data_IF_321986093073
#
_entry.id   IF_321986093073
#
_cell.length_a   1.000
_cell.length_b   1.000
_cell.length_c   1.000
_cell.angle_alpha   90.00
_cell.angle_beta   90.00
_cell.angle_gamma   90.00
#
_symmetry.space_group_name_H-M   'P 1'
#
loop_
_entity.id
_entity.type
_entity.pdbx_description
1 polymer ?
#
# COMPACT_ATOMS: atom_id res chain seq x y z
N UNK A 1 9.39 -3.19 36.73
CA UNK A 1 10.05 -1.72 37.22
C UNK A 1 11.05 -1.49 36.55
N UNK A 2 12.37 -2.16 36.96
CA UNK A 2 13.58 -1.54 35.96
C UNK A 2 13.91 -0.95 34.47
N UNK A 3 13.19 -1.92 34.07
CA UNK A 3 13.50 -1.25 32.39
C UNK A 3 12.45 0.33 32.49
N UNK A 4 11.43 0.54 33.12
CA UNK A 4 10.50 1.96 33.06
C UNK A 4 11.77 2.97 33.50
N UNK A 5 12.11 2.55 35.22
CA UNK A 5 13.09 3.41 35.21
C UNK A 5 14.68 3.77 34.47
N UNK A 6 15.12 2.74 33.47
CA UNK A 6 15.82 2.62 32.58
C UNK A 6 15.46 3.79 31.31
N UNK A 7 14.70 3.53 31.43
CA UNK A 7 13.73 4.39 29.79
C UNK A 7 13.28 5.42 30.24
N UNK A 8 12.62 6.01 32.14
CA UNK A 8 12.94 7.37 32.18
C UNK A 8 14.00 8.27 32.04
N UNK A 9 14.77 7.42 32.28
CA UNK A 9 16.60 7.87 32.82
C UNK A 9 17.07 8.31 31.40
N UNK A 10 16.67 7.48 29.88
CA UNK A 10 17.08 7.96 29.12
C UNK A 10 16.10 8.69 28.42
N UNK A 11 14.93 9.01 28.66
CA UNK A 11 14.15 10.48 28.27
C UNK A 11 14.62 11.86 29.03
N UNK A 12 14.79 11.73 29.92
CA UNK A 12 15.45 12.43 30.91
C UNK A 12 16.80 13.38 30.46
N UNK A 13 17.39 12.29 30.30
CA UNK A 13 18.79 12.48 29.08
C UNK A 13 18.45 13.44 28.09
N UNK A 14 18.14 12.95 27.26
CA UNK A 14 17.52 13.24 25.82
C UNK A 14 16.99 14.90 26.15
N UNK A 15 15.92 14.81 26.93
CA UNK A 15 15.32 16.25 27.37
C UNK A 15 16.58 17.25 28.13
N UNK A 16 17.75 16.61 28.40
CA UNK A 16 18.88 17.60 29.04
C UNK A 16 19.96 18.12 28.04
N UNK A 17 19.72 17.77 26.86
CA UNK A 17 20.63 17.34 25.35
C UNK A 17 19.65 18.34 24.57
N UNK A 18 19.33 19.83 24.80
CA UNK A 18 18.83 20.53 23.50
C UNK A 18 19.27 20.71 22.00
N UNK A 19 20.58 19.91 22.16
CA UNK A 19 21.80 20.20 20.80
C UNK A 19 21.06 18.50 20.31
N UNK A 20 20.39 17.99 21.02
CA UNK A 20 20.02 16.06 20.80
C UNK A 20 18.71 16.63 20.07
N UNK A 21 17.99 17.10 20.71
CA UNK A 21 16.22 17.24 20.30
C UNK A 21 16.16 18.17 18.95
N UNK A 22 17.01 19.74 19.14
CA UNK A 22 17.15 20.06 17.89
C UNK A 22 17.74 19.45 16.99
N UNK A 23 18.42 18.66 16.65
CA UNK A 23 19.12 17.79 15.60
C UNK A 23 17.82 16.71 15.29
N UNK A 24 16.95 16.55 16.24
CA UNK A 24 16.07 15.00 15.92
C UNK A 24 15.28 15.58 14.47
N UNK A 25 15.23 14.68 13.67
CA UNK A 25 14.58 14.82 12.27
C UNK A 25 13.48 13.51 12.13
N UNK A 26 13.39 12.58 12.89
CA UNK A 26 12.75 11.55 12.50
C UNK A 26 13.03 10.54 14.49
N UNK A 27 11.53 10.44 14.66
CA UNK A 27 11.28 9.26 16.06
C UNK A 27 10.85 8.23 15.50
N UNK A 28 11.39 7.01 16.34
CA UNK A 28 10.23 6.37 16.34
C UNK A 28 10.35 5.59 17.77
N UNK A 29 8.93 5.15 18.06
CA UNK A 29 8.69 4.59 19.27
C UNK A 29 7.63 3.59 18.90
N UNK A 30 8.05 2.62 19.87
CA UNK A 30 6.79 1.45 19.48
C UNK A 30 6.83 0.92 21.41
N UNK A 31 5.63 0.43 21.76
CA UNK A 31 5.40 0.20 22.56
C UNK A 31 5.00 -1.86 22.41
N UNK A 32 5.56 -2.87 22.67
CA UNK A 32 4.99 -3.99 22.30
C UNK A 32 4.11 -4.84 22.88
N UNK A 33 4.66 -4.26 24.18
CA UNK A 33 3.82 -4.58 26.03
C UNK A 33 2.61 -4.43 25.78
N UNK A 34 2.11 -3.69 25.09
CA UNK A 34 0.59 -3.34 25.54
C UNK A 34 -0.29 -4.56 24.86
N UNK A 35 0.27 -5.57 24.23
CA UNK A 35 -0.71 -6.75 23.70
C UNK A 35 -1.03 -7.60 25.09
N UNK A 36 -1.40 -6.64 25.69
CA UNK A 36 -1.98 -7.55 27.12
C UNK A 36 -2.28 -8.98 27.01
N UNK A 37 -3.09 -9.23 26.45
CA UNK A 37 -3.69 -10.69 26.48
C UNK A 37 -2.19 -11.98 26.49
N UNK A 38 -1.26 -11.51 26.28
CA UNK A 38 0.05 -13.14 25.93
C UNK A 38 0.65 -12.66 27.77
N UNK A 39 0.77 -11.69 28.04
CA UNK A 39 1.91 -10.93 28.98
C UNK A 39 1.05 -11.09 30.16
N UNK A 40 -0.20 -10.67 30.55
CA UNK A 40 -1.27 -11.22 31.74
C UNK A 40 -1.44 -12.34 31.64
N UNK A 41 -1.43 -13.39 30.71
CA UNK A 41 -2.01 -14.85 31.02
C UNK A 41 0.15 -15.18 31.19
N UNK A 42 0.92 -14.69 30.74
CA UNK A 42 2.19 -15.44 31.09
C UNK A 42 2.96 -14.77 33.01
N UNK A 43 2.33 -13.16 33.43
CA UNK A 43 2.75 -12.44 34.37
C UNK A 43 1.73 -12.66 35.72
N UNK A 44 1.07 -13.40 36.30
CA UNK A 44 0.37 -13.08 37.49
C UNK A 44 0.69 -12.26 38.18
N UNK A 45 -0.43 -10.75 38.10
CA UNK A 45 0.09 -9.76 39.49
C UNK A 45 0.45 -8.67 38.57
N UNK A 46 1.03 -8.55 37.57
CA UNK A 46 1.64 -7.41 36.60
C UNK A 46 0.47 -6.96 35.43
N UNK A 47 -0.90 -6.31 36.18
CA UNK A 47 -1.75 -5.67 35.29
C UNK A 47 -0.94 -4.17 34.59
N UNK A 48 -0.80 -4.10 33.43
CA UNK A 48 -0.21 -2.95 32.71
C UNK A 48 -1.73 -1.55 32.99
N UNK A 49 -2.98 -2.33 33.16
CA UNK A 49 -3.93 -1.22 33.00
C UNK A 49 -4.08 -0.94 34.84
N UNK A 50 -3.54 -1.82 35.32
CA UNK A 50 -3.86 -0.88 37.09
C UNK A 50 -3.25 0.56 37.63
N UNK A 51 -2.52 1.12 36.78
CA UNK A 51 -1.55 2.16 37.20
C UNK A 51 -1.89 3.20 35.75
N UNK A 52 -2.51 3.87 36.14
CA UNK A 52 -2.58 5.10 35.33
C UNK A 52 -1.68 5.95 35.13
N UNK A 53 -0.74 5.88 36.43
CA UNK A 53 0.46 6.64 36.74
C UNK A 53 1.48 5.69 36.54
N UNK A 54 1.41 4.51 35.70
CA UNK A 54 2.83 3.46 35.30
C UNK A 54 3.14 4.27 33.17
N UNK A 55 2.27 4.34 32.99
CA UNK A 55 2.31 5.48 31.64
C UNK A 55 2.18 7.07 31.53
N UNK A 56 1.23 7.02 32.57
CA UNK A 56 0.88 8.69 32.41
C UNK A 56 2.39 9.61 32.31
N UNK A 57 3.62 9.34 33.38
CA UNK A 57 4.75 10.15 33.61
C UNK A 57 5.59 9.58 32.25
N UNK A 58 5.45 8.81 31.36
CA UNK A 58 6.19 8.09 29.99
C UNK A 58 6.17 8.77 29.49
N UNK A 59 4.17 8.98 28.93
CA UNK A 59 3.71 9.58 27.82
C UNK A 59 3.87 11.72 27.74
N UNK A 60 4.08 11.94 29.12
CA UNK A 60 4.06 13.31 29.17
C UNK A 60 5.70 13.57 28.91
N UNK A 61 6.72 12.67 29.22
CA UNK A 61 8.22 12.74 29.32
C UNK A 61 8.22 13.07 27.49
N UNK A 62 7.44 12.03 26.97
CA UNK A 62 7.96 11.75 25.42
C UNK A 62 7.34 12.76 24.96
N UNK A 63 5.52 13.78 25.20
CA UNK A 63 5.31 14.36 24.95
C UNK A 63 6.15 15.96 24.88
N UNK A 64 6.68 15.99 25.91
CA UNK A 64 8.15 17.05 26.06
C UNK A 64 9.09 17.17 25.15
N UNK A 65 9.79 15.37 24.74
CA UNK A 65 10.62 15.68 24.01
C UNK A 65 10.29 16.00 22.62
N UNK A 66 9.64 15.02 21.87
CA UNK A 66 8.19 15.98 20.81
C UNK A 66 8.41 17.47 20.84
N UNK A 67 7.58 18.12 21.69
CA UNK A 67 8.18 18.99 21.48
C UNK A 67 9.09 20.29 21.92
N UNK A 68 10.44 19.45 22.41
CA UNK A 68 11.44 20.54 21.95
C UNK A 68 12.66 19.97 20.42
N UNK A 69 11.40 19.09 19.65
CA UNK A 69 12.54 19.18 19.03
C UNK A 69 11.44 19.35 17.50
N UNK A 70 11.82 20.76 17.00
CA UNK A 70 11.40 21.72 16.37
C UNK A 70 11.41 21.34 14.77
N UNK A 71 12.85 20.61 15.00
CA UNK A 71 12.92 20.31 13.44
C UNK A 71 12.51 18.82 13.47
N UNK A 72 11.52 18.21 14.22
CA UNK A 72 10.72 16.93 14.08
C UNK A 72 10.10 16.64 12.45
N UNK A 73 10.73 15.96 11.47
CA UNK A 73 10.19 15.75 10.07
C UNK A 73 9.22 14.78 10.20
N UNK A 74 9.74 13.77 10.70
CA UNK A 74 8.81 12.38 11.00
C UNK A 74 8.80 11.79 12.15
N UNK A 75 7.56 11.04 12.17
CA UNK A 75 7.17 10.27 13.86
C UNK A 75 6.65 8.62 13.12
N UNK A 76 7.22 8.40 14.13
CA UNK A 76 6.52 6.44 13.90
C UNK A 76 6.20 5.94 15.12
N UNK A 77 5.20 5.68 15.54
CA UNK A 77 4.23 5.98 17.32
C UNK A 77 3.45 4.54 16.80
N UNK A 78 3.69 3.34 17.88
CA UNK A 78 3.19 2.33 17.75
C UNK A 78 3.19 1.66 19.10
N UNK A 79 2.15 0.96 19.45
CA UNK A 79 1.18 0.36 20.40
C UNK A 79 1.35 0.99 21.94
N UNK A 80 1.16 2.45 21.75
CA UNK A 80 0.72 3.30 22.96
C UNK A 80 -0.21 3.86 22.85
N UNK A 81 -0.89 4.74 24.17
CA UNK A 81 -2.26 5.50 24.03
C UNK A 81 -1.71 6.69 23.75
N UNK A 82 -2.77 7.40 22.75
CA UNK A 82 -2.90 8.69 21.96
C UNK A 82 -3.16 9.47 23.12
N UNK A 83 -2.44 10.38 23.66
CA UNK A 83 -3.29 11.39 24.94
C UNK A 83 -3.31 12.62 23.90
N UNK A 84 -4.10 13.52 24.77
CA UNK A 84 -4.30 14.70 24.52
C UNK A 84 -3.53 15.91 24.25
N UNK A 85 -2.54 15.75 25.30
CA UNK A 85 -1.08 16.38 24.90
C UNK A 85 -0.17 16.35 23.84
N UNK A 86 0.51 15.23 23.59
CA UNK A 86 0.53 14.36 22.43
C UNK A 86 0.52 14.50 21.25
N UNK A 87 -0.92 14.58 20.67
CA UNK A 87 -1.63 14.76 19.85
C UNK A 87 -1.68 16.48 19.37
N UNK A 88 -1.85 17.39 20.44
CA UNK A 88 -1.61 18.74 20.58
C UNK A 88 -0.35 18.80 20.08
N UNK A 89 0.51 18.48 21.10
CA UNK A 89 2.05 18.81 20.47
C UNK A 89 2.25 18.24 18.62
N UNK A 90 2.33 17.39 18.37
CA UNK A 90 2.59 17.01 16.91
C UNK A 90 1.43 18.01 15.94
N UNK A 91 0.51 18.27 16.45
CA UNK A 91 -0.58 19.63 15.31
C UNK A 91 0.56 20.77 15.14
N UNK A 92 1.12 21.09 16.46
CA UNK A 92 1.89 22.31 16.68
C UNK A 92 3.28 22.35 15.77
N UNK A 93 3.94 20.70 15.74
CA UNK A 93 4.78 20.81 14.99
C UNK A 93 5.14 21.29 13.46
N UNK A 94 5.77 22.52 13.23
CA UNK A 94 5.78 23.10 11.57
C UNK A 94 6.65 22.39 10.39
N UNK A 95 7.73 21.98 11.34
CA UNK A 95 8.16 20.61 10.50
C UNK A 95 7.37 19.23 9.78
N UNK A 96 6.76 18.84 10.80
CA UNK A 96 6.62 17.59 10.71
C UNK A 96 5.35 17.48 9.77
N UNK A 97 6.18 16.53 8.48
CA UNK A 97 5.21 16.06 7.37
C UNK A 97 4.65 14.98 7.46
N UNK A 98 5.00 14.00 8.00
CA UNK A 98 5.26 12.43 7.91
C UNK A 98 4.81 11.51 9.48
N UNK A 99 3.36 11.03 9.38
CA UNK A 99 3.14 9.89 10.58
C UNK A 99 2.15 8.72 10.60
N UNK A 100 3.44 8.08 11.30
CA UNK A 100 2.94 6.54 11.42
C UNK A 100 2.31 6.38 12.41
N UNK A 101 0.98 6.00 13.10
CA UNK A 101 -0.03 5.48 14.18
C UNK A 101 -0.22 3.80 14.13
N UNK A 102 0.62 3.05 15.14
CA UNK A 102 0.02 1.72 14.67
C UNK A 102 -0.13 1.56 15.75
N UNK A 103 -1.18 0.67 16.02
CA UNK A 103 -1.72 -0.07 17.11
C UNK A 103 -1.97 1.08 18.22
N UNK A 104 -2.46 2.23 17.83
CA UNK A 104 -2.31 2.96 18.76
C UNK A 104 -3.84 3.05 19.14
N UNK A 105 -4.35 3.87 20.63
CA UNK A 105 -5.61 4.01 21.22
C UNK A 105 -5.54 5.24 21.26
N UNK A 106 -6.18 6.46 21.10
CA UNK A 106 -6.74 7.44 21.56
C UNK A 106 -7.02 7.10 22.75
N UNK A 107 -6.98 8.02 23.85
CA UNK A 107 -7.67 8.20 24.68
C UNK A 107 -8.78 9.03 24.90
N UNK A 108 -10.27 8.36 26.15
CA UNK A 108 -11.08 9.24 25.45
C UNK A 108 -11.16 10.44 25.82
N UNK A 109 -10.22 11.04 26.53
CA UNK A 109 -9.73 12.57 26.29
C UNK A 109 -9.48 13.35 25.31
N UNK A 110 -8.40 12.74 24.31
CA UNK A 110 -8.02 13.22 23.20
C UNK A 110 -8.70 12.37 22.05
N UNK A 111 -9.92 11.87 21.81
CA UNK A 111 -11.13 11.66 21.46
C UNK A 111 -12.20 12.55 21.31
N UNK A 112 -12.48 13.00 22.45
CA UNK A 112 -13.89 14.15 22.79
C UNK A 112 -12.65 15.75 22.59
N UNK A 113 -11.54 15.80 23.01
CA UNK A 113 -11.43 16.96 22.15
C UNK A 113 -10.51 17.13 21.08
N UNK A 114 -10.45 15.58 20.18
CA UNK A 114 -10.85 16.34 18.54
C UNK A 114 -12.20 16.14 17.88
N UNK A 115 -12.83 15.63 18.52
CA UNK A 115 -14.24 15.68 18.21
C UNK A 115 -15.32 17.45 18.39
N UNK A 116 -14.80 17.82 19.54
CA UNK A 116 -14.37 19.18 19.94
C UNK A 116 -13.59 20.72 19.23
N UNK A 117 -12.56 20.07 18.31
CA UNK A 117 -12.16 20.89 18.02
C UNK A 117 -10.87 21.73 18.83
N UNK A 118 -10.83 21.06 20.05
CA UNK A 118 -9.90 21.50 21.26
C UNK A 118 -8.31 21.12 20.63
N UNK A 119 -7.77 20.14 19.94
CA UNK A 119 -6.81 20.29 19.38
C UNK A 119 -6.93 20.96 18.15
N UNK A 120 -5.93 21.79 17.67
CA UNK A 120 -5.41 22.44 16.84
C UNK A 120 -5.12 21.90 15.39
N UNK A 121 -6.07 21.91 14.49
CA UNK A 121 -4.93 21.02 13.05
C UNK A 121 -3.64 21.54 12.53
N UNK A 122 -3.22 20.41 12.33
CA UNK A 122 -1.82 20.81 11.28
C UNK A 122 -2.13 20.66 9.99
N UNK A 123 -1.44 22.00 9.19
CA UNK A 123 -1.16 21.81 7.82
C UNK A 123 -0.22 21.69 7.83
N UNK A 124 0.85 21.42 8.18
CA UNK A 124 1.96 20.52 7.82
C UNK A 124 2.46 18.81 7.70
N UNK A 125 1.30 18.06 8.33
CA UNK A 125 1.44 16.74 8.10
C UNK A 125 0.85 16.64 6.86
N UNK A 126 1.61 16.04 5.63
CA UNK A 126 1.28 14.94 4.19
C UNK A 126 0.73 14.32 3.88
N UNK A 127 1.51 13.08 5.04
CA UNK A 127 1.80 11.91 4.53
C UNK A 127 0.61 11.26 6.11
N UNK A 128 0.04 9.98 6.38
CA UNK A 128 -0.39 9.84 7.68
C UNK A 128 -0.19 8.40 6.95
N UNK A 129 0.19 7.11 7.80
CA UNK A 129 0.05 5.92 7.89
C UNK A 129 -0.69 5.53 9.03
N UNK A 130 -1.81 4.99 9.41
CA UNK A 130 -2.74 3.99 10.36
C UNK A 130 -2.32 2.61 10.19
N UNK A 131 -1.86 2.09 11.25
CA UNK A 131 -1.83 0.53 10.97
C UNK A 131 -2.92 0.15 12.12
N UNK A 132 -3.44 -0.75 11.92
CA UNK A 132 -5.02 -0.95 12.50
C UNK A 132 -5.21 -2.09 13.59
N UNK A 133 -5.20 -3.02 14.26
CA UNK A 133 -5.77 -4.49 14.65
C UNK A 133 -7.20 -4.69 14.80
N UNK A 134 -7.74 -5.73 14.25
CA UNK A 134 -8.86 -6.42 15.34
C UNK A 134 -9.16 -6.13 16.48
N UNK A 135 -10.29 -5.85 16.53
CA UNK A 135 -10.45 -5.82 18.06
C UNK A 135 -10.70 -7.21 19.47
N UNK A 136 -10.70 -8.33 17.98
CA UNK A 136 -10.88 -10.02 18.28
C UNK A 136 -10.63 -10.17 19.61
N UNK A 137 -9.34 -9.61 20.45
CA UNK A 137 -8.80 -10.14 21.69
C UNK A 137 -9.74 -9.70 22.96
N UNK A 138 -10.59 -8.92 23.08
CA UNK A 138 -11.15 -7.97 24.39
C UNK A 138 -12.22 -7.74 23.85
N UNK A 139 -13.66 -9.13 24.22
CA UNK A 139 -15.05 -8.65 23.92
C UNK A 139 -15.48 -8.04 25.02
N UNK A 140 -14.71 -6.78 25.58
CA UNK A 140 -14.98 -6.25 26.50
C UNK A 140 -15.23 -4.68 26.10
N UNK A 141 -14.30 -3.98 25.05
CA UNK A 141 -14.33 -2.93 24.55
C UNK A 141 -15.42 -2.19 24.12
N UNK A 142 -16.80 -2.19 24.09
CA UNK A 142 -17.74 -1.56 23.36
C UNK A 142 -17.41 0.22 23.41
N UNK A 143 -16.99 0.30 22.02
CA UNK A 143 -17.09 1.73 21.29
C UNK A 143 -15.53 2.69 21.42
N UNK A 144 -14.36 1.60 21.35
CA UNK A 144 -13.14 2.35 21.38
C UNK A 144 -13.11 3.28 19.95
N UNK A 145 -13.10 4.57 19.86
CA UNK A 145 -12.57 4.98 18.43
C UNK A 145 -11.37 4.83 18.08
N UNK A 146 -12.01 4.35 16.76
CA UNK A 146 -10.73 3.73 15.73
C UNK A 146 -10.10 5.02 15.80
N UNK A 147 -8.62 4.56 14.87
CA UNK A 147 -7.51 5.72 14.63
C UNK A 147 -8.24 6.40 13.84
N UNK A 148 -9.42 6.85 12.50
CA UNK A 148 -10.54 7.02 12.22
C UNK A 148 -10.26 8.92 12.72
N UNK A 149 -10.27 8.63 13.85
CA UNK A 149 -10.75 9.97 14.58
C UNK A 149 -9.72 10.93 14.29
N UNK A 150 -8.56 10.39 14.43
CA UNK A 150 -7.38 11.70 14.22
C UNK A 150 -7.10 12.30 12.72
N UNK A 151 -8.21 12.15 11.33
CA UNK A 151 -7.75 12.49 10.06
C UNK A 151 -7.92 13.90 10.12
N UNK A 152 -9.22 14.81 11.30
CA UNK A 152 -9.24 16.13 11.70
C UNK A 152 -8.09 16.55 12.18
N UNK A 153 -7.64 15.98 12.64
CA UNK A 153 -6.25 17.06 12.89
C UNK A 153 -5.18 17.26 11.82
N UNK A 154 -5.67 16.68 10.49
CA UNK A 154 -4.85 16.56 9.83
C UNK A 154 -5.40 16.78 8.56
N UNK A 155 -5.77 18.15 7.92
CA UNK A 155 -6.92 18.55 7.13
C UNK A 155 -5.87 18.49 5.47
N UNK A 156 -4.73 18.71 5.75
CA UNK A 156 -3.94 19.08 4.16
C UNK A 156 -2.95 17.52 4.04
N UNK A 157 -3.51 16.21 4.47
CA UNK A 157 -3.00 15.08 4.26
C UNK A 157 -3.72 14.73 2.67
N UNK A 158 -2.16 14.25 2.33
CA UNK A 158 -2.10 13.60 0.75
C UNK A 158 -2.08 12.55 0.07
N UNK A 159 -1.45 12.10 1.72
CA UNK A 159 -1.06 10.44 1.41
C UNK A 159 -1.79 10.23 2.63
N UNK A 160 -2.48 8.94 2.40
CA UNK A 160 -3.54 7.98 3.19
C UNK A 160 -3.16 6.63 3.26
N UNK A 161 -2.01 5.89 4.37
CA UNK A 161 -2.17 4.10 4.15
C UNK A 161 -2.67 3.93 5.24
N UNK A 162 -3.88 3.06 4.95
CA UNK A 162 -4.22 2.24 6.00
C UNK A 162 -4.05 0.75 5.74
N UNK A 163 -3.31 0.04 7.22
CA UNK A 163 -2.72 -0.94 7.10
C UNK A 163 -3.22 -2.12 7.85
N UNK A 164 -4.38 -2.73 7.72
CA UNK A 164 -4.70 -4.06 8.53
C UNK A 164 -3.99 -4.79 9.48
N UNK A 165 -4.02 -5.57 10.00
CA UNK A 165 -3.27 -6.76 10.51
C UNK A 165 -3.99 -7.76 10.92
N UNK A 166 -4.26 -8.65 10.34
CA UNK A 166 -5.00 -9.51 10.40
C UNK A 166 -6.48 -9.72 9.79
N UNK A 167 -7.28 -11.14 9.14
CA UNK A 167 -8.21 -10.90 8.64
C UNK A 167 -9.82 -11.35 9.33
N UNK A 168 -9.81 -11.35 10.62
CA UNK A 168 -10.87 -11.79 11.09
C UNK A 168 -11.99 -10.62 11.37
N UNK A 169 -11.41 -9.62 11.15
CA UNK A 169 -12.97 -8.17 11.79
C UNK A 169 -12.47 -7.41 10.65
N UNK A 170 -13.91 -6.75 10.25
CA UNK A 170 -13.65 -5.61 9.61
C UNK A 170 -12.99 -4.66 10.26
N UNK A 171 -12.49 -3.44 10.48
CA UNK A 171 -12.52 -2.32 10.56
C UNK A 171 -13.47 -1.08 9.70
N UNK A 172 -14.38 -0.75 10.20
CA UNK A 172 -15.19 0.12 9.60
C UNK A 172 -14.54 1.18 9.71
N UNK A 173 -14.92 1.53 8.38
CA UNK A 173 -14.78 2.79 7.76
C UNK A 173 -15.84 4.25 8.19
N UNK A 174 -15.55 5.41 8.26
CA UNK A 174 -16.27 6.53 8.62
C UNK A 174 -17.39 6.59 8.14
N UNK A 175 -18.92 7.12 8.90
CA UNK A 175 -19.88 6.94 8.65
C UNK A 175 -20.13 8.21 7.53
N UNK A 176 -20.49 8.13 6.38
CA UNK A 176 -20.90 9.53 5.52
C UNK A 176 -21.39 10.70 6.12
N UNK A 177 -22.41 10.44 7.52
CA UNK A 177 -22.98 11.18 8.47
C UNK A 177 -21.66 11.83 9.27
N UNK A 178 -20.75 11.30 9.92
CA UNK A 178 -19.49 11.86 10.10
C UNK A 178 -19.00 13.08 9.58
N UNK A 179 -19.46 14.11 9.13
CA UNK A 179 -18.88 15.18 8.27
C UNK A 179 -17.32 15.51 8.57
N UNK A 180 -17.11 15.73 9.44
CA UNK A 180 -15.77 15.73 10.29
C UNK A 180 -14.97 15.54 9.70
N UNK A 181 -14.93 13.81 9.39
CA UNK A 181 -14.22 13.18 8.75
C UNK A 181 -13.89 13.26 7.45
N UNK A 182 -15.26 13.89 6.27
CA UNK A 182 -14.95 13.55 4.91
C UNK A 182 -14.07 15.14 4.43
N UNK A 183 -14.20 16.09 5.54
CA UNK A 183 -13.90 17.46 4.62
C UNK A 183 -12.07 17.30 5.12
N UNK A 184 -11.91 16.10 5.90
CA UNK A 184 -9.97 16.22 5.82
C UNK A 184 -9.77 15.57 4.87
N UNK A 185 -9.93 14.69 4.12
CA UNK A 185 -9.70 13.97 3.14
C UNK A 185 -10.02 14.10 1.79
N UNK A 186 -10.31 15.82 1.83
CA UNK A 186 -10.41 16.22 -0.14
C UNK A 186 -9.04 16.62 -0.39
N UNK A 187 -8.04 16.69 0.31
CA UNK A 187 -7.02 16.77 -0.28
C UNK A 187 -6.06 15.61 -0.81
N UNK A 188 -6.55 14.50 -0.46
CA UNK A 188 -5.60 12.95 -0.93
C UNK A 188 -5.72 12.75 -2.11
N UNK A 189 -4.41 12.69 -2.55
CA UNK A 189 -4.03 11.97 -3.59
C UNK A 189 -3.65 10.47 -4.07
N UNK A 190 -3.09 9.94 -3.00
CA UNK A 190 -2.46 8.70 -2.72
C UNK A 190 -3.02 7.90 -1.44
N UNK A 191 -3.78 6.62 -2.01
CA UNK A 191 -4.22 5.70 -1.06
C UNK A 191 -4.02 4.58 -1.00
N UNK A 192 -3.71 3.87 0.01
CA UNK A 192 -3.17 2.40 0.32
C UNK A 192 -3.98 2.41 1.13
N UNK A 193 -4.90 0.94 0.65
CA UNK A 193 -5.27 -0.21 1.76
C UNK A 193 -4.86 -1.65 1.87
N UNK A 194 -4.20 -1.86 2.71
CA UNK A 194 -3.48 -3.37 2.81
C UNK A 194 -4.18 -3.92 4.01
N UNK A 195 -4.24 -5.11 3.65
CA UNK A 195 -5.22 -6.56 4.62
C UNK A 195 -6.41 -6.05 4.99
N UNK A 196 -7.17 -5.45 3.35
CA UNK A 196 -8.61 -4.54 4.07
C UNK A 196 -9.57 -6.07 3.83
N UNK A 197 -10.21 -6.45 5.02
CA UNK A 197 -11.45 -7.35 4.90
C UNK A 197 -12.52 -7.27 3.82
N UNK A 198 -12.90 -7.98 3.09
CA UNK A 198 -13.96 -7.71 2.20
C UNK A 198 -15.03 -6.90 2.22
N UNK A 199 -15.95 -7.27 3.38
CA UNK A 199 -17.17 -6.21 3.75
C UNK A 199 -16.98 -4.76 3.52
N UNK A 200 -15.38 -4.44 3.91
CA UNK A 200 -15.15 -2.80 4.22
C UNK A 200 -15.29 -2.41 2.57
N UNK A 201 -14.43 -3.50 1.75
CA UNK A 201 -14.53 -2.79 0.03
C UNK A 201 -16.10 -1.98 -0.01
N UNK A 202 -17.08 -2.25 -0.25
CA UNK A 202 -18.01 -1.35 -0.66
C UNK A 202 -18.39 -0.64 0.66
N UNK A 203 -17.77 -0.64 1.92
CA UNK A 203 -17.78 0.82 2.25
C UNK A 203 -16.60 1.71 2.21
N UNK A 204 -16.04 1.15 1.64
CA UNK A 204 -14.69 1.83 1.26
C UNK A 204 -15.21 2.68 -0.55
N UNK A 205 -15.81 1.74 -1.14
CA UNK A 205 -16.40 2.52 -2.28
C UNK A 205 -17.52 3.90 -1.85
N UNK A 206 -18.22 3.45 -1.05
CA UNK A 206 -19.03 4.33 -0.82
C UNK A 206 -18.34 5.48 0.02
N UNK A 207 -17.57 5.47 0.90
CA UNK A 207 -16.10 6.29 1.36
C UNK A 207 -16.10 7.22 -0.01
N UNK A 208 -15.39 6.69 -0.57
CA UNK A 208 -14.71 7.45 -2.34
C UNK A 208 -15.90 8.48 -2.78
N UNK A 209 -17.07 7.81 -3.35
CA UNK A 209 -17.39 8.51 -3.49
C UNK A 209 -18.36 10.11 -2.84
N UNK A 210 -18.02 9.83 -1.28
CA UNK A 210 -18.71 10.91 -0.84
C UNK A 210 -17.89 12.01 -0.22
N UNK A 211 -16.45 11.42 -0.43
CA UNK A 211 -15.32 12.11 -0.16
C UNK A 211 -14.28 12.90 -1.55
N UNK A 212 -12.95 11.81 -1.08
CA UNK A 212 -11.81 12.13 -1.88
C UNK A 212 -11.85 12.07 -3.49
N UNK A 213 -12.46 11.32 -4.16
CA UNK A 213 -12.68 10.63 -5.21
C UNK A 213 -12.02 11.92 -6.03
N UNK A 214 -11.88 13.19 -6.21
CA UNK A 214 -11.71 14.20 -7.07
C UNK A 214 -10.49 14.31 -7.18
N UNK A 215 -9.98 14.20 -6.13
CA UNK A 215 -8.15 14.59 -6.09
C UNK A 215 -7.39 13.31 -6.17
N UNK A 216 -7.66 12.69 -6.56
CA UNK A 216 -7.04 10.83 -6.32
C UNK A 216 -6.12 10.76 -7.77
N UNK A 217 -5.34 10.13 -7.45
CA UNK A 217 -3.83 10.31 -8.45
C UNK A 217 -3.45 8.41 -8.21
N UNK A 218 -3.31 8.11 -6.87
CA UNK A 218 -2.66 6.93 -6.92
C UNK A 218 -3.90 6.33 -5.62
N UNK A 219 -4.28 5.10 -6.19
CA UNK A 219 -4.92 3.81 -5.38
C UNK A 219 -4.06 2.47 -5.54
N UNK A 220 -3.94 2.36 -3.99
CA UNK A 220 -3.84 0.26 -4.31
C UNK A 220 -4.25 -0.01 -2.85
N UNK A 221 -5.03 -0.70 -3.53
CA UNK A 221 -5.98 -1.85 -2.25
C UNK A 221 -5.66 -3.39 -2.34
N UNK A 222 -5.30 -3.95 -1.20
CA UNK A 222 -4.55 -4.99 -1.05
C UNK A 222 -5.50 -6.12 -0.50
N UNK A 223 -6.53 -6.92 -1.10
CA UNK A 223 -7.11 -7.63 0.07
C UNK A 223 -6.50 -8.59 0.47
N UNK A 224 -6.59 -9.38 1.97
CA UNK A 224 -6.16 -10.35 2.63
C UNK A 224 -7.09 -11.81 1.78
N UNK A 225 -7.97 -11.31 1.66
CA UNK A 225 -9.05 -12.06 0.86
C UNK A 225 -9.38 -11.78 -0.24
N UNK A 226 -9.57 -12.86 -1.30
CA UNK A 226 -10.19 -12.76 -2.77
C UNK A 226 -11.19 -11.50 -2.52
N UNK A 227 -10.91 -10.56 -3.55
CA UNK A 227 -12.17 -9.65 -4.40
C UNK A 227 -12.90 -10.31 -5.05
N UNK A 228 -14.66 -10.66 -4.84
CA UNK A 228 -15.46 -11.05 -5.64
C UNK A 228 -15.50 -9.81 -6.77
N UNK A 229 -15.70 -10.22 -7.98
CA UNK A 229 -16.60 -9.31 -9.13
C UNK A 229 -17.82 -8.21 -8.98
N UNK A 230 -18.29 -8.13 -7.91
CA UNK A 230 -18.99 -7.28 -7.75
C UNK A 230 -18.62 -6.57 -6.83
N UNK A 231 -17.76 -6.59 -6.12
CA UNK A 231 -17.22 -5.53 -5.26
C UNK A 231 -16.22 -4.75 -5.95
N UNK A 232 -15.58 -5.63 -7.02
CA UNK A 232 -14.29 -4.38 -7.67
C UNK A 232 -15.26 -3.78 -8.52
N UNK A 233 -16.86 -3.88 -9.19
CA UNK A 233 -17.11 -2.99 -10.19
C UNK A 233 -17.82 -2.17 -8.80
N UNK A 234 -18.15 -2.12 -8.02
CA UNK A 234 -18.86 -0.77 -6.85
C UNK A 234 -17.20 0.21 -6.47
N UNK A 235 -15.82 -0.70 -6.24
CA UNK A 235 -15.21 0.01 -6.33
C UNK A 235 -14.91 1.11 -7.78
N UNK A 236 -14.72 -0.40 -9.05
CA UNK A 236 -14.74 0.99 -10.15
C UNK A 236 -15.99 2.10 -10.54
N UNK A 237 -16.86 1.92 -10.20
CA UNK A 237 -17.97 2.83 -10.24
C UNK A 237 -18.24 4.21 -9.46
N UNK A 238 -17.44 4.10 -8.06
CA UNK A 238 -16.55 4.92 -6.80
C UNK A 238 -15.91 5.29 -7.92
N UNK A 239 -14.82 5.23 -8.68
CA UNK A 239 -13.16 5.76 -8.96
C UNK A 239 -13.79 6.62 -10.49
N UNK A 240 -15.02 6.49 -11.40
CA UNK A 240 -15.37 7.23 -12.19
C UNK A 240 -15.90 8.60 -11.80
N UNK A 241 -15.82 9.12 -10.60
CA UNK A 241 -15.77 10.19 -10.02
C UNK A 241 -14.38 10.41 -9.93
N UNK A 242 -13.45 10.05 -10.14
CA UNK A 242 -11.62 10.55 -10.05
C UNK A 242 -11.00 10.69 -11.24
N UNK A 243 -11.41 11.77 -11.95
CA UNK A 243 -10.61 12.20 -13.37
C UNK A 243 -9.43 12.02 -13.33
N UNK A 244 -8.42 12.46 -12.00
CA UNK A 244 -7.26 12.61 -12.06
C UNK A 244 -6.09 11.56 -11.66
N UNK A 245 -6.82 10.14 -11.42
CA UNK A 245 -6.80 8.71 -11.36
C UNK A 245 -5.66 8.38 -12.18
N UNK A 246 -4.21 8.03 -11.77
CA UNK A 246 -3.50 7.82 -13.05
C UNK A 246 -3.02 6.45 -12.53
N UNK A 247 -3.14 5.87 -11.14
CA UNK A 247 -2.09 5.07 -11.06
C UNK A 247 -3.08 3.85 -10.02
N UNK A 248 -3.57 2.93 -10.22
CA UNK A 248 -4.38 1.79 -10.40
C UNK A 248 -3.40 0.28 -9.58
N UNK A 249 -3.42 -0.13 -8.28
CA UNK A 249 -3.25 -0.71 -8.05
C UNK A 249 -4.50 -2.15 -7.33
N UNK A 250 -5.00 -3.29 -7.62
CA UNK A 250 -5.82 -4.15 -7.26
C UNK A 250 -4.98 -5.26 -6.57
N UNK A 251 -4.83 -5.27 -5.54
CA UNK A 251 -4.52 -7.12 -5.32
C UNK A 251 -5.31 -8.17 -4.27
N UNK A 252 -5.56 -9.14 -4.67
CA UNK A 252 -6.17 -10.09 -4.65
C UNK A 252 -7.57 -10.09 -5.03
N UNK A 253 -7.34 -10.14 -6.42
CA UNK A 253 -8.65 -10.14 -7.30
C UNK A 253 -8.73 -12.31 -7.22
N UNK A 254 -10.38 -12.31 -6.85
CA UNK A 254 -10.82 -13.75 -6.88
C UNK A 254 -10.90 -14.10 -8.42
N UNK A 255 -11.58 -13.39 -9.20
CA UNK A 255 -12.65 -13.30 -10.49
C UNK A 255 -11.86 -12.32 -11.43
N UNK A 256 -10.93 -12.92 -12.26
CA UNK A 256 -10.27 -12.06 -13.35
C UNK A 256 -10.63 -12.05 -14.67
N UNK A 257 -11.95 -11.84 -14.76
CA UNK A 257 -12.29 -12.21 -16.41
C UNK A 257 -11.50 -10.96 -17.21
N UNK A 258 -10.96 -11.53 -18.54
CA UNK A 258 -10.29 -10.28 -19.73
C UNK A 258 -11.63 -9.20 -20.21
N UNK A 259 -12.99 -8.91 -19.38
CA UNK A 259 -13.79 -7.87 -19.47
C UNK A 259 -13.36 -6.96 -18.21
N UNK A 260 -12.81 -7.30 -17.58
CA UNK A 260 -12.26 -6.54 -16.12
C UNK A 260 -11.56 -5.70 -16.75
N UNK A 261 -10.42 -5.93 -17.55
CA UNK A 261 -9.79 -4.73 -18.05
C UNK A 261 -10.27 -3.77 -18.79
N UNK A 262 -11.39 -3.77 -19.42
CA UNK A 262 -12.30 -2.94 -20.01
C UNK A 262 -13.12 -2.37 -19.41
N UNK A 263 -13.72 -2.86 -17.92
CA UNK A 263 -14.19 -1.66 -17.32
C UNK A 263 -13.46 -1.03 -16.48
N UNK A 264 -12.19 -1.46 -16.09
CA UNK A 264 -10.98 -0.05 -15.72
C UNK A 264 -10.95 0.47 -16.25
N UNK A 265 -11.17 0.93 -17.66
CA UNK A 265 -10.22 1.44 -18.75
C UNK A 265 -11.68 2.51 -18.92
N UNK A 266 -12.83 2.05 -19.08
CA UNK A 266 -14.20 2.80 -18.98
C UNK A 266 -13.87 3.60 -17.74
N UNK A 267 -13.68 3.10 -16.77
CA UNK A 267 -13.97 3.75 -15.21
C UNK A 267 -12.57 4.59 -14.71
N UNK A 268 -11.77 4.49 -15.73
CA UNK A 268 -10.69 5.31 -15.15
C UNK A 268 -9.74 5.47 -16.52
N UNK A 269 -9.99 6.33 -17.10
CA UNK A 269 -9.38 6.63 -18.74
C UNK A 269 -8.37 7.40 -19.26
N UNK A 270 -7.91 8.24 -17.65
CA UNK A 270 -6.64 8.94 -17.61
C UNK A 270 -5.65 7.99 -16.95
N UNK A 271 -5.73 6.46 -16.74
CA UNK A 271 -4.70 5.08 -15.91
C UNK A 271 -3.23 5.42 -17.34
N UNK A 272 -2.48 5.69 -16.47
CA UNK A 272 -1.02 5.42 -16.78
C UNK A 272 -0.38 4.57 -16.40
N UNK A 273 -0.52 3.90 -15.10
CA UNK A 273 -0.18 2.72 -14.22
C UNK A 273 -0.95 1.34 -13.78
N UNK A 274 -1.11 0.20 -13.85
CA UNK A 274 -2.27 -0.88 -13.94
C UNK A 274 -1.20 -1.74 -13.17
N UNK A 275 -1.86 -2.22 -12.12
CA UNK A 275 -1.23 -3.32 -11.51
C UNK A 275 -2.70 -3.87 -10.95
N UNK A 276 -2.50 -5.81 -11.71
CA UNK A 276 -3.15 -6.17 -11.38
C UNK A 276 -2.84 -7.84 -10.59
N UNK A 277 -3.20 -8.20 -9.47
CA UNK A 277 -2.85 -9.42 -8.41
C UNK A 277 -3.80 -9.94 -8.37
N UNK A 278 -3.73 -11.60 -9.33
CA UNK A 278 -5.13 -12.62 -8.98
C UNK A 278 -5.08 -13.16 -7.51
N UNK A 279 -5.46 -13.94 -7.01
CA UNK A 279 -5.76 -14.66 -6.07
C UNK A 279 -6.43 -16.20 -6.22
N UNK A 280 -5.87 -17.86 -6.48
CA UNK A 280 -6.40 -18.57 -7.14
C UNK A 280 -7.91 -19.00 -5.88
N UNK A 281 -7.50 -18.38 -5.01
CA UNK A 281 -8.56 -18.69 -3.58
C UNK A 281 -8.74 -18.00 -2.61
N UNK A 282 -9.69 -18.00 -2.03
CA UNK A 282 -9.98 -17.35 -0.85
C UNK A 282 -8.50 -17.55 0.19
N UNK A 283 -7.86 -18.17 0.53
CA UNK A 283 -7.33 -18.85 1.37
C UNK A 283 -5.63 -18.49 1.18
N UNK A 284 -5.53 -18.36 -0.49
CA UNK A 284 -3.67 -17.74 -0.83
C UNK A 284 -3.74 -16.50 -0.38
N UNK A 285 -3.05 -16.01 1.07
CA UNK A 285 -2.75 -15.04 1.21
C UNK A 285 -1.37 -14.66 0.58
N UNK A 286 -0.84 -15.26 0.18
CA UNK A 286 0.41 -14.72 -0.32
C UNK A 286 0.29 -15.07 -2.13
N UNK A 287 1.14 -13.80 -2.53
CA UNK A 287 1.21 -13.05 -4.18
C UNK A 287 1.91 -14.21 -4.39
N UNK A 288 0.95 -15.04 -5.40
CA UNK A 288 2.35 -16.10 -6.40
C UNK A 288 1.82 -15.93 -8.21
N UNK A 289 2.73 -16.13 -8.61
CA UNK A 289 2.24 -17.03 -10.33
C UNK A 289 1.11 -17.79 -10.01
N UNK A 290 -0.25 -16.91 -10.76
CA UNK A 290 -1.66 -17.52 -10.74
C UNK A 290 -1.93 -17.65 -12.39
N UNK A 291 -2.63 -18.92 -12.38
CA UNK A 291 -3.53 -19.04 -13.98
C UNK A 291 -4.50 -18.26 -13.62
N UNK A 292 -4.84 -16.87 -15.03
CA UNK A 292 -5.70 -16.21 -15.37
C UNK A 292 -6.79 -17.07 -15.59
N UNK A 293 -8.38 -17.02 -15.49
CA UNK A 293 -9.30 -17.79 -16.51
C UNK A 293 -9.37 -17.40 -18.01
N UNK A 294 -9.18 -16.34 -18.64
CA UNK A 294 -9.11 -15.87 -20.17
C UNK A 294 -7.44 -16.35 -20.31
N UNK A 295 -7.26 -16.47 -21.85
CA UNK A 295 -6.13 -16.55 -22.63
C UNK A 295 -5.20 -14.78 -22.25
N UNK A 296 -3.75 -15.14 -22.64
CA UNK A 296 -3.09 -14.04 -22.37
C UNK A 296 -3.45 -12.74 -23.56
N UNK A 297 -3.75 -13.58 -24.75
CA UNK A 297 -4.56 -13.00 -25.87
C UNK A 297 -5.55 -12.19 -25.82
N UNK A 298 -6.86 -12.56 -25.03
CA UNK A 298 -8.17 -12.16 -24.30
C UNK A 298 -7.35 -11.15 -23.83
N UNK A 299 -7.25 -11.08 -22.55
CA UNK A 299 -6.47 -9.69 -22.08
C UNK A 299 -5.68 -8.58 -22.50
N UNK A 300 -4.80 -8.84 -23.67
CA UNK A 300 -3.81 -8.33 -24.30
C UNK A 300 -5.00 -7.32 -25.44
N UNK A 301 -5.90 -8.29 -25.83
CA UNK A 301 -6.83 -7.05 -26.52
C UNK A 301 -7.89 -6.61 -26.39
N UNK A 302 -7.95 -6.39 -25.12
CA UNK A 302 -8.52 -5.67 -23.97
C UNK A 302 -7.62 -4.21 -23.87
N UNK A 303 -6.55 -4.42 -23.57
CA UNK A 303 -5.82 -3.50 -23.26
C UNK A 303 -5.46 -2.14 -24.95
N UNK A 304 -6.45 -2.06 -25.91
CA UNK A 304 -6.58 -1.25 -26.58
C UNK A 304 -7.80 -0.47 -26.57
N UNK A 305 -8.55 -0.48 -25.92
CA UNK A 305 -9.02 0.83 -24.67
C UNK A 305 -8.23 1.22 -24.17
N UNK A 306 -7.25 1.16 -23.51
CA UNK A 306 -6.62 2.46 -22.48
C UNK A 306 -5.89 3.34 -23.82
N UNK A 307 -6.07 4.40 -23.57
CA UNK A 307 -5.66 5.75 -24.31
C UNK A 307 -3.78 6.40 -23.92
N UNK A 308 -4.03 6.11 -22.37
CA UNK A 308 -2.79 6.88 -21.95
C UNK A 308 -2.16 5.62 -20.90
N UNK A 309 -2.18 4.41 -20.45
CA UNK A 309 -1.83 3.07 -20.37
C UNK A 309 -0.06 3.30 -20.67
N UNK A 310 0.81 3.57 -19.93
CA UNK A 310 2.35 3.39 -19.85
C UNK A 310 2.75 2.06 -19.09
N UNK A 311 2.68 1.85 -17.88
CA UNK A 311 3.08 0.35 -17.15
C UNK A 311 2.06 -0.40 -16.61
N UNK A 312 2.09 -1.76 -17.05
CA UNK A 312 1.31 -2.78 -16.54
C UNK A 312 2.14 -3.72 -15.96
N UNK A 313 1.34 -4.11 -14.79
CA UNK A 313 1.73 -5.61 -13.77
C UNK A 313 0.75 -6.12 -13.88
N UNK A 314 1.19 -7.68 -13.57
CA UNK A 314 0.09 -8.95 -12.87
C UNK A 314 0.86 -9.88 -12.59
N UNK A 315 0.15 -10.83 -11.96
CA UNK A 315 0.53 -11.75 -11.60
C UNK A 315 1.07 -13.52 -12.76
N UNK A 316 0.26 -12.78 -13.68
CA UNK A 316 0.21 -13.88 -14.76
C UNK A 316 1.01 -15.60 -14.62
N UNK A 317 0.46 -16.91 -14.82
CA UNK A 317 1.01 -17.76 -15.15
C UNK A 317 1.60 -17.81 -16.39
N UNK A 318 2.56 -17.52 -17.21
CA UNK A 318 2.30 -17.71 -18.76
C UNK A 318 2.97 -19.23 -18.72
N UNK A 319 2.05 -19.81 -19.48
CA UNK A 319 1.91 -20.84 -20.27
C UNK A 319 3.28 -20.45 -21.48
N UNK A 320 4.39 -21.55 -21.57
CA UNK A 320 5.42 -21.21 -22.07
C UNK A 320 6.97 -21.82 -21.84
N UNK A 321 6.97 -21.87 -20.61
CA UNK A 321 8.23 -22.27 -19.81
C UNK A 321 8.15 -24.03 -20.27
N UNK A 322 6.76 -24.57 -20.43
CA UNK A 322 6.84 -26.19 -20.49
C UNK A 322 6.21 -26.90 -21.50
N UNK A 323 6.21 -25.83 -22.54
CA UNK A 323 5.50 -25.90 -23.96
C UNK A 323 6.05 -24.75 -25.00
N UNK A 324 7.21 -24.59 -25.09
CA UNK A 324 7.92 -23.60 -25.61
C UNK A 324 7.89 -24.61 -26.80
N UNK A 325 8.13 -24.15 -28.52
CA UNK A 325 8.44 -25.12 -29.82
C UNK A 325 9.00 -26.02 -29.60
N UNK A 326 10.37 -25.51 -28.56
CA UNK A 326 11.16 -26.97 -28.36
C UNK A 326 10.29 -28.25 -28.44
N UNK A 327 9.63 -27.96 -27.20
CA UNK A 327 8.75 -29.61 -26.74
C UNK A 327 8.20 -29.88 -28.11
N UNK A 328 7.10 -29.19 -29.28
CA UNK A 328 7.38 -29.97 -30.06
C UNK A 328 8.30 -30.03 -31.08
N UNK A 329 9.04 -29.49 -31.53
CA UNK A 329 10.33 -29.57 -32.33
C UNK A 329 11.10 -30.68 -31.52
N UNK A 330 11.46 -30.97 -30.57
CA UNK A 330 11.92 -32.28 -29.87
C UNK A 330 10.77 -33.52 -29.96
N UNK A 331 9.29 -33.61 -30.27
CA UNK A 331 8.42 -34.36 -30.43
C UNK A 331 8.62 -34.55 -32.02
N UNK A 332 8.54 -33.81 -32.36
CA UNK A 332 9.30 -33.91 -33.96
C UNK A 332 10.31 -34.49 -34.72
N UNK A 333 11.24 -34.61 -33.57
CA UNK A 333 12.47 -35.62 -33.92
C UNK A 333 12.23 -36.65 -32.81
N UNK A 334 10.99 -37.23 -32.69
CA UNK A 334 11.19 -38.61 -32.25
C UNK A 334 11.65 -38.90 -30.28
N UNK A 335 11.98 -37.38 -29.80
CA UNK A 335 12.73 -37.23 -28.91
C UNK A 335 14.40 -38.21 -29.07
N UNK A 336 15.18 -38.56 -30.31
CA UNK A 336 16.14 -39.10 -30.46
C UNK A 336 17.15 -38.18 -30.24
N UNK A 337 17.17 -36.88 -29.86
CA UNK A 337 17.68 -36.22 -29.46
C UNK A 337 18.10 -36.21 -27.93
N UNK A 338 18.02 -36.54 -26.93
CA UNK A 338 18.08 -37.23 -25.73
C UNK A 338 19.80 -37.59 -26.13
N UNK A 339 20.72 -36.26 -26.06
CA UNK A 339 21.89 -36.15 -25.94
C UNK A 339 22.63 -37.49 -26.06
N UNK A 340 22.67 -38.35 -26.90
CA UNK A 340 24.28 -38.09 -27.01
C UNK A 340 25.41 -37.12 -26.47
N UNK A 341 26.17 -37.26 -25.95
CA UNK A 341 27.48 -35.82 -25.41
C UNK A 341 27.85 -35.50 -26.83
N UNK A 342 27.96 -36.44 -27.98
CA UNK A 342 28.32 -35.94 -29.16
C UNK A 342 27.81 -35.20 -30.34
N UNK A 343 26.02 -35.11 -30.00
CA UNK A 343 25.12 -34.53 -31.18
C UNK A 343 25.68 -33.06 -31.15
N UNK A 344 25.45 -32.34 -32.12
CA UNK A 344 26.02 -30.85 -32.70
C UNK A 344 24.53 -30.22 -31.74
N UNK A 345 24.38 -29.85 -30.28
CA UNK A 345 23.40 -29.76 -30.15
C UNK A 345 22.61 -28.27 -31.18
N UNK A 346 21.74 -28.17 -31.61
CA UNK A 346 21.34 -27.16 -32.24
C UNK A 346 21.55 -25.93 -31.22
N UNK A 347 22.57 -25.42 -31.13
CA UNK A 347 23.16 -23.82 -30.49
C UNK A 347 21.93 -22.58 -30.07
N UNK A 348 20.57 -24.12 -29.95
CA UNK A 348 19.51 -22.82 -29.60
C UNK A 348 20.10 -22.01 -28.39
N UNK A 349 20.41 -21.09 -28.87
CA UNK A 349 20.46 -19.33 -27.91
C UNK A 349 19.40 -19.73 -26.70
N UNK A 350 19.39 -19.74 -25.79
CA UNK A 350 18.61 -20.12 -24.90
C UNK A 350 17.86 -18.53 -24.54
N UNK A 351 18.69 -17.82 -25.25
CA UNK A 351 18.41 -15.96 -25.35
C UNK A 351 17.53 -15.78 -26.51
N UNK A 352 16.91 -16.61 -27.56
CA UNK A 352 16.29 -16.70 -28.31
C UNK A 352 14.98 -16.58 -28.17
N UNK A 353 14.52 -17.59 -27.25
CA UNK A 353 13.25 -17.63 -26.83
C UNK A 353 12.41 -17.34 -25.13
N UNK A 354 12.24 -15.72 -24.83
CA UNK A 354 11.97 -15.27 -23.86
C UNK A 354 10.65 -15.28 -23.72
N UNK A 355 9.67 -16.32 -22.86
CA UNK A 355 8.70 -16.18 -23.26
C UNK A 355 7.67 -15.45 -23.14
N UNK A 356 8.04 -14.31 -21.65
CA UNK A 356 7.98 -13.34 -20.92
C UNK A 356 8.23 -12.29 -21.91
N UNK A 357 9.08 -11.76 -22.66
CA UNK A 357 9.29 -10.83 -23.90
C UNK A 357 8.29 -10.98 -24.84
N UNK A 358 7.73 -12.47 -25.16
CA UNK A 358 6.74 -12.17 -26.15
C UNK A 358 5.29 -12.23 -25.52
N UNK A 359 5.03 -12.33 -24.14
CA UNK A 359 3.83 -11.88 -23.35
C UNK A 359 4.02 -10.32 -24.06
N UNK A 360 5.47 -9.32 -23.51
CA UNK A 360 5.49 -8.06 -23.43
C UNK A 360 5.02 -7.41 -24.71
N UNK A 361 5.51 -8.48 -25.34
CA UNK A 361 5.46 -8.01 -27.11
C UNK A 361 3.49 -7.59 -27.54
N UNK A 362 3.27 -8.89 -27.11
CA UNK A 362 1.35 -9.37 -27.48
C UNK A 362 0.84 -7.79 -26.48
N UNK A 363 1.18 -7.49 -25.37
CA UNK A 363 0.78 -6.37 -24.75
C UNK A 363 0.80 -5.04 -25.49
N UNK A 364 2.05 -4.91 -25.81
CA UNK A 364 2.60 -3.94 -26.31
C UNK A 364 1.93 -3.47 -27.85
N UNK A 365 1.75 -4.95 -28.34
CA UNK A 365 0.92 -4.85 -29.97
C UNK A 365 -0.30 -4.47 -29.64
N UNK A 366 -1.07 -4.54 -29.00
CA UNK A 366 -2.65 -4.20 -28.34
C UNK A 366 -2.53 -2.97 -27.38
N UNK A 367 -1.93 -2.80 -26.65
CA UNK A 367 -1.43 -1.13 -26.21
C UNK A 367 -0.44 -0.41 -26.55
N UNK A 368 -0.72 0.83 -27.83
CA UNK A 368 0.17 2.01 -28.26
C UNK A 368 0.86 2.32 -27.44
N UNK A 369 0.44 3.01 -25.66
CA UNK A 369 0.96 3.56 -24.93
C UNK A 369 1.74 2.78 -24.14
N UNK A 370 1.46 1.79 -23.97
CA UNK A 370 2.38 0.87 -22.98
C UNK A 370 4.21 0.65 -23.53
N UNK A 371 5.08 1.24 -22.17
CA UNK A 371 6.09 1.57 -22.31
C UNK A 371 7.12 0.46 -21.34
N UNK A 372 6.46 -0.30 -19.84
CA UNK A 372 6.92 -1.37 -19.16
C UNK A 372 5.82 -2.24 -19.44
N UNK A 373 6.17 -3.39 -19.21
CA UNK A 373 5.48 -4.63 -18.92
C UNK A 373 5.99 -5.28 -17.38
N UNK A 374 5.81 -5.46 -16.69
CA UNK A 374 5.99 -6.10 -15.38
C UNK A 374 5.48 -7.69 -15.05
N UNK A 375 6.11 -8.39 -15.08
CA UNK A 375 5.44 -9.98 -14.23
C UNK A 375 5.74 -9.82 -13.09
N UNK A 376 4.90 -9.83 -11.73
CA UNK A 376 5.15 -9.63 -10.52
C UNK A 376 4.91 -11.11 -9.64
N UNK A 377 5.74 -11.69 -8.99
CA UNK A 377 5.47 -12.89 -8.04
C UNK A 377 6.24 -12.43 -6.44
N UNK A 378 6.32 -13.88 -5.77
CA UNK A 378 6.21 -13.77 -4.63
C UNK A 378 8.04 -13.23 -4.43
N UNK A 379 8.54 -12.73 -3.64
CA UNK A 379 9.98 -13.32 -2.68
C UNK A 379 9.82 -12.47 -1.23
N UNK A 380 9.08 -13.75 -0.28
CA UNK A 380 8.65 -13.38 1.20
C UNK A 380 7.33 -12.81 1.62
N UNK A 381 7.23 -11.60 1.83
CA UNK A 381 5.82 -10.75 2.65
C UNK A 381 5.76 -9.85 1.26
N UNK A 382 6.99 -9.23 0.14
CA UNK A 382 7.25 -8.26 -0.62
C UNK A 382 6.67 -8.82 -1.72
N UNK A 383 5.98 -8.34 -2.70
CA UNK A 383 6.18 -8.46 -3.99
C UNK A 383 6.79 -7.76 -4.46
N UNK A 384 7.50 -8.64 -5.71
CA UNK A 384 8.54 -8.49 -6.08
C UNK A 384 8.87 -8.47 -7.35
N UNK A 385 8.96 -7.53 -8.48
CA UNK A 385 8.91 -7.98 -9.74
C UNK A 385 9.67 -9.12 -10.10
N UNK A 386 9.11 -9.91 -10.46
CA UNK A 386 10.38 -11.03 -11.59
C UNK A 386 10.88 -10.74 -12.99
N UNK A 387 10.28 -10.25 -13.60
CA UNK A 387 10.54 -9.49 -14.45
C UNK A 387 10.20 -8.19 -15.05
N UNK A 388 11.10 -7.43 -15.50
CA UNK A 388 10.48 -5.72 -16.27
C UNK A 388 11.28 -5.38 -16.85
N UNK A 389 10.42 -5.41 -17.94
CA UNK A 389 10.45 -5.32 -19.55
C UNK A 389 10.17 -3.82 -19.95
N UNK A 390 11.14 -2.82 -20.42
CA UNK A 390 10.77 -1.71 -21.19
C UNK A 390 10.56 -2.09 -22.93
N UNK A 391 9.89 -1.32 -23.32
CA UNK A 391 8.93 -1.30 -24.73
C UNK A 391 9.72 0.34 -25.42
N UNK A 392 10.33 -0.46 -26.46
CA UNK A 392 10.84 0.59 -27.43
C UNK A 392 10.23 0.04 -28.89
N UNK A 393 9.41 1.00 -29.23
CA UNK A 393 9.19 1.00 -30.37
C UNK A 393 9.82 2.19 -32.04
N UNK A 394 9.95 1.30 -33.26
CA UNK A 394 11.08 1.83 -33.57
C UNK A 394 9.91 2.67 -34.60
N UNK A 395 10.30 3.18 -35.75
CA UNK A 395 9.14 3.82 -36.91
C UNK A 395 8.95 2.70 -37.83
N UNK A 396 8.94 2.04 -37.54
CA UNK A 396 7.64 0.65 -38.58
C UNK A 396 6.93 -0.14 -37.57
N UNK A 397 6.44 0.53 -36.67
CA UNK A 397 5.96 0.06 -35.44
C UNK A 397 6.44 -1.20 -34.68
N UNK A 398 7.84 -1.25 -34.97
CA UNK A 398 8.42 -2.72 -35.01
C UNK A 398 8.57 -2.76 -33.56
N UNK A 399 8.12 -3.51 -32.37
CA UNK A 399 8.51 -3.46 -30.58
C UNK A 399 9.34 -3.98 -30.42
N UNK A 400 9.96 -3.41 -30.37
CA UNK A 400 11.70 -4.04 -29.11
C UNK A 400 11.57 -4.50 -27.92
N UNK A 401 11.44 -5.23 -27.02
CA UNK A 401 11.47 -5.72 -25.62
C UNK A 401 12.53 -5.94 -25.22
N UNK A 402 13.11 -5.04 -23.88
CA UNK A 402 14.89 -4.98 -23.32
C UNK A 402 13.66 -5.13 -22.08
N UNK A 403 14.99 -5.98 -21.69
CA UNK A 403 14.64 -6.60 -19.85
C UNK A 403 15.71 -5.79 -19.04
N UNK A 404 14.64 -5.06 -18.29
CA UNK A 404 15.64 -4.21 -17.19
C UNK A 404 15.75 -5.08 -15.62
N UNK A 405 17.06 -4.19 -15.15
CA UNK A 405 16.66 -4.66 -14.03
C UNK A 405 15.78 -4.06 -12.72
N UNK A 406 15.33 -5.52 -12.41
CA UNK A 406 14.02 -4.62 -11.31
C UNK A 406 14.30 -3.52 -10.49
N UNK A 407 16.14 -3.28 -9.99
CA UNK A 407 16.59 -2.64 -8.72
C UNK A 407 16.59 -0.94 -9.92
N UNK A 408 16.74 -1.04 -11.17
CA UNK A 408 16.78 0.35 -12.14
C UNK A 408 15.77 0.65 -12.26
N UNK A 409 14.17 -0.08 -12.37
CA UNK A 409 13.18 0.17 -12.68
C UNK A 409 12.46 1.26 -12.05
N UNK A 410 11.77 2.45 -12.15
CA UNK A 410 11.20 3.35 -11.42
C UNK A 410 9.50 2.54 -10.93
N UNK A 411 9.49 0.85 -11.00
CA UNK A 411 8.38 0.19 -10.37
C UNK A 411 7.32 0.66 -8.83
N UNK A 412 8.65 1.00 -8.85
CA UNK A 412 7.83 1.49 -6.86
C UNK A 412 7.31 2.39 -7.14
N UNK A 413 7.45 3.43 -8.31
CA UNK A 413 6.93 4.74 -8.42
C UNK A 413 5.38 4.19 -8.42
N UNK A 414 5.25 3.46 -9.29
CA UNK A 414 3.54 3.34 -9.36
C UNK A 414 3.24 1.95 -8.87
N UNK A 415 3.82 1.08 -8.58
CA UNK A 415 3.26 -0.57 -7.51
C UNK A 415 4.39 0.27 -5.98
N UNK A 416 4.19 0.68 -4.92
CA UNK A 416 4.83 0.37 -4.00
C UNK A 416 4.41 -0.87 -3.31
N UNK A 417 5.43 -0.78 -2.21
CA UNK A 417 5.53 -1.95 -1.45
C UNK A 417 4.90 -1.54 -0.31
N UNK A 418 4.82 -2.56 0.90
CA UNK A 418 3.95 -2.47 2.26
C UNK A 418 4.35 -1.20 2.75
N UNK A 419 5.31 -0.39 2.72
CA UNK A 419 5.78 0.77 3.59
C UNK A 419 4.81 1.74 2.78
N UNK A 420 4.16 1.66 1.69
CA UNK A 420 3.06 2.78 0.75
C UNK A 420 4.02 3.79 0.30
N UNK A 421 3.04 4.60 -0.67
CA UNK A 421 3.27 5.51 -1.98
C UNK A 421 4.47 6.08 -1.23
N UNK A 422 5.98 6.59 -1.82
CA UNK A 422 6.88 7.40 -1.19
C UNK A 422 6.14 8.93 -0.78
N UNK A 423 6.72 9.50 0.28
CA UNK A 423 6.45 10.42 0.89
C UNK A 423 6.30 11.60 0.30
N UNK A 424 5.22 12.84 -0.07
CA UNK A 424 4.90 13.81 -0.39
C UNK A 424 5.69 14.84 0.33
N UNK A 425 6.37 15.47 -0.12
CA UNK A 425 7.53 16.87 0.73
C UNK A 425 6.70 18.68 -0.06
N UNK A 426 6.73 19.18 1.45
CA UNK A 426 6.12 20.48 0.95
C UNK A 426 6.14 20.94 -0.56
N UNK A 427 7.44 21.10 -0.98
CA UNK A 427 8.51 21.86 -1.94
C UNK A 427 8.13 20.93 -3.32
N UNK A 428 7.48 19.59 -2.98
CA UNK A 428 7.58 19.02 -4.15
C UNK A 428 5.94 19.96 -5.16
N UNK A 429 5.48 20.48 -5.45
CA UNK A 429 4.53 20.89 -5.79
C UNK A 429 4.88 20.72 -7.93
N UNK A 430 3.89 19.64 -8.19
CA UNK A 430 3.60 19.01 -9.66
C UNK A 430 4.70 19.44 -10.50
N UNK A 431 5.70 19.51 -10.40
CA UNK A 431 6.75 19.23 -11.67
C UNK A 431 6.88 17.86 -12.26
N UNK A 432 7.50 17.00 -11.03
CA UNK A 432 8.38 15.62 -10.93
C UNK A 432 7.70 14.57 -12.09
N UNK A 433 6.86 14.54 -12.90
CA UNK A 433 5.86 13.54 -13.73
C UNK A 433 6.05 13.94 -14.78
N UNK A 434 7.00 15.38 -15.24
CA UNK A 434 7.40 15.57 -16.41
C UNK A 434 8.74 15.62 -16.27
N UNK A 435 9.15 14.71 -15.62
CA UNK A 435 10.51 14.37 -15.44
C UNK A 435 11.27 12.82 -16.10
N UNK A 436 9.86 12.58 -16.28
CA UNK A 436 9.75 10.64 -16.60
C UNK A 436 9.56 10.43 -18.36
N UNK A 437 10.02 11.70 -18.87
CA UNK A 437 9.61 11.90 -20.57
C UNK A 437 10.19 11.02 -21.16
#
# INVERSE_FOLDING_TARGET
>A
MQCRAVFLEELNFLLSRPDMTEAMHTMYLSDMWHRGAYYERQLPGFNLHDGPHYYGIIHTLLAEVVRRSPNLKKVDWAGMDLSEEFLSVLATLPSLHSITLGNCIPSEKAYNAISAGIIPGSTSVLNLTLTMHSPDELQTFDHRPLLWCVLPLFPNIRTLAVIQHMETNPIPFPHPEDSIHYTSVQNLERILLEDLPIPDLSSFATWIENGPAVNLTHLKVVCGLGMAQNLIQELMNALQSSPRLHTLVLEGILDAPAGLITQIAESCPTLRGLTLVRRHNERQVKTKLASWPDSVCDYASRMSTFEHLQYFAWNAKIPGAEHSPITMLNFENDFDTYATPESPLIEWDPEAYEPEASVARLFAAHCKTLRMYTLIGLLGFNHVPIYVHSIERGHNNSIAVVKQDANRSNFLDWNPNQQGWPDILADHSQNDFAAIG
#
